data_IF_917989191157
#
_entry.id   IF_917989191157
#
_cell.length_a   1.000
_cell.length_b   1.000
_cell.length_c   1.000
_cell.angle_alpha   90.00
_cell.angle_beta   90.00
_cell.angle_gamma   90.00
#
_symmetry.space_group_name_H-M   'P 1'
#
loop_
_entity.id
_entity.type
_entity.pdbx_description
1 polymer ?
#
# COMPACT_ATOMS: atom_id res chain seq x y z
N UNK A 1 4.80 -6.70 -15.27
CA UNK A 1 4.73 -5.62 -14.05
C UNK A 1 5.49 -6.30 -13.06
N UNK A 2 6.58 -6.14 -12.74
CA UNK A 2 7.50 -6.40 -11.72
C UNK A 2 7.74 -5.69 -10.60
N UNK A 3 7.20 -4.31 -10.78
CA UNK A 3 7.16 -3.25 -9.52
C UNK A 3 5.80 -3.30 -8.79
N UNK A 4 4.92 -4.71 -8.23
CA UNK A 4 3.51 -4.12 -7.55
C UNK A 4 3.90 -4.96 -6.41
N UNK A 5 3.24 -4.27 -5.18
CA UNK A 5 3.07 -4.67 -3.76
C UNK A 5 1.63 -5.16 -3.65
N UNK A 6 1.28 -5.57 -3.31
CA UNK A 6 -0.22 -5.79 -2.48
C UNK A 6 0.11 -5.29 -1.03
N UNK A 7 -0.82 -4.34 -0.44
CA UNK A 7 -0.72 -3.72 0.78
C UNK A 7 -1.74 -3.83 1.60
N UNK A 8 -1.72 -4.73 3.00
CA UNK A 8 -3.64 -4.90 3.31
C UNK A 8 -3.62 -3.13 4.42
N UNK A 9 -4.60 -3.11 4.13
CA UNK A 9 -4.77 -1.47 4.73
C UNK A 9 -6.34 -1.46 5.49
N UNK A 10 -6.31 -0.94 6.43
CA UNK A 10 -7.38 -0.96 7.28
C UNK A 10 -8.94 0.36 6.54
N UNK A 11 -9.81 0.09 6.03
CA UNK A 11 -10.97 0.99 5.74
C UNK A 11 -10.87 2.43 5.93
N UNK A 12 -10.33 3.05 6.83
CA UNK A 12 -10.48 4.64 6.90
C UNK A 12 -8.98 5.12 6.41
N UNK A 13 -8.12 4.44 6.45
CA UNK A 13 -6.41 4.65 5.99
C UNK A 13 -6.49 4.29 4.63
N UNK A 14 -7.17 3.36 3.79
CA UNK A 14 -7.78 3.38 2.05
C UNK A 14 -8.47 4.64 2.24
N UNK A 15 -9.86 4.90 2.88
CA UNK A 15 -10.27 6.17 2.28
C UNK A 15 -9.63 7.18 2.73
N UNK A 16 -8.47 7.56 3.30
CA UNK A 16 -7.82 8.77 3.45
C UNK A 16 -6.85 9.08 2.45
N UNK A 17 -6.36 7.84 1.65
CA UNK A 17 -5.19 7.55 1.27
C UNK A 17 -6.11 7.99 -0.46
N UNK A 18 -6.99 7.43 -0.88
CA UNK A 18 -7.67 7.89 -2.41
C UNK A 18 -8.47 9.63 -1.71
N UNK A 19 -8.62 9.71 -1.02
CA UNK A 19 -8.97 10.99 -0.63
C UNK A 19 -7.93 12.47 -1.09
N UNK A 20 -7.03 11.88 -0.47
CA UNK A 20 -5.71 12.24 -1.09
C UNK A 20 -5.47 13.48 0.58
N UNK A 21 -6.15 13.02 1.33
CA UNK A 21 -5.44 13.38 2.70
C UNK A 21 -4.03 12.59 3.42
N UNK A 22 -4.25 11.30 3.13
CA UNK A 22 -2.84 10.83 3.41
C UNK A 22 -2.19 10.67 2.82
N UNK A 23 -0.72 11.12 2.75
CA UNK A 23 0.54 11.34 1.50
C UNK A 23 1.61 9.97 2.35
N UNK A 24 1.33 9.72 3.17
CA UNK A 24 2.35 8.77 4.07
C UNK A 24 1.61 7.15 4.72
N UNK A 25 2.02 6.40 4.15
CA UNK A 25 1.43 5.02 4.78
C UNK A 25 2.93 4.42 5.41
N UNK A 26 2.57 4.25 6.55
CA UNK A 26 3.81 4.08 7.73
C UNK A 26 3.39 2.56 7.86
N UNK A 27 4.58 1.73 7.61
CA UNK A 27 4.64 0.68 7.70
C UNK A 27 6.47 0.02 8.47
N UNK A 28 6.74 -0.90 9.06
CA UNK A 28 7.81 -1.05 9.82
C UNK A 28 8.56 -1.50 8.73
N UNK A 29 8.66 -2.19 7.87
CA UNK A 29 9.50 -2.70 6.55
C UNK A 29 8.94 -1.81 5.65
N UNK A 30 10.18 -1.22 4.35
CA UNK A 30 9.74 -0.57 2.96
C UNK A 30 10.31 -1.81 2.26
N UNK A 31 9.89 -1.89 1.06
CA UNK A 31 10.55 -2.94 0.22
C UNK A 31 12.03 -2.78 -0.46
N UNK A 32 12.83 -3.32 -0.16
CA UNK A 32 14.16 -3.28 -0.77
C UNK A 32 14.49 -4.29 -1.78
N UNK A 33 14.25 -5.78 -1.88
CA UNK A 33 14.95 -6.42 -2.84
C UNK A 33 13.54 -6.54 -3.70
N UNK A 34 13.35 -6.95 -4.79
CA UNK A 34 12.25 -7.31 -5.47
C UNK A 34 12.52 -8.51 -6.10
N UNK A 35 12.00 -10.06 -5.57
CA UNK A 35 11.98 -10.96 -6.04
C UNK A 35 11.78 -11.44 -7.61
N UNK A 36 10.74 -10.61 -7.99
CA UNK A 36 10.63 -10.83 -9.17
C UNK A 36 11.63 -10.56 -10.30
N UNK A 37 12.17 -9.69 -10.00
CA UNK A 37 13.58 -9.16 -10.87
C UNK A 37 15.27 -9.71 -10.25
N UNK A 38 14.74 -10.38 -9.42
CA UNK A 38 15.79 -11.05 -8.22
C UNK A 38 16.88 -9.51 -8.01
N UNK A 39 16.75 -8.33 -7.96
CA UNK A 39 17.67 -7.11 -7.28
C UNK A 39 16.78 -6.35 -6.81
N UNK A 40 17.74 -5.24 -6.12
CA UNK A 40 17.26 -4.40 -5.36
C UNK A 40 16.08 -3.96 -6.15
N UNK A 41 14.57 -3.51 -4.97
CA UNK A 41 13.57 -2.72 -5.65
C UNK A 41 13.69 -1.56 -6.21
N UNK A 42 13.25 -1.29 -7.25
CA UNK A 42 13.25 -0.15 -8.15
C UNK A 42 12.08 0.62 -8.14
N UNK A 43 12.22 1.78 -7.85
CA UNK A 43 10.83 2.34 -7.88
C UNK A 43 10.64 3.64 -9.09
N UNK A 44 9.67 3.55 -9.21
CA UNK A 44 7.98 3.83 -8.14
C UNK A 44 8.14 2.74 -8.18
N UNK A 45 7.03 2.06 -7.42
CA UNK A 45 5.97 0.83 -6.75
C UNK A 45 5.12 1.20 -7.53
N UNK A 46 3.99 0.46 -7.81
CA UNK A 46 2.52 0.20 -7.31
C UNK A 46 2.23 -0.69 -6.77
N UNK A 47 1.13 0.12 -5.66
CA UNK A 47 0.94 -0.25 -4.40
C UNK A 47 -0.87 -0.53 -4.85
N UNK A 48 -1.20 -1.91 -4.93
CA UNK A 48 -2.16 -2.45 -4.79
C UNK A 48 -2.99 -2.54 -3.25
N UNK A 49 -4.14 -1.63 -2.70
CA UNK A 49 -4.63 -1.72 -2.01
C UNK A 49 -5.79 -2.56 -1.72
N UNK A 50 -5.62 -3.69 -0.63
CA UNK A 50 -6.37 -4.83 -0.12
C UNK A 50 -7.06 -4.14 1.04
N UNK A 51 -8.29 -3.39 1.12
CA UNK A 51 -9.12 -3.68 2.31
C UNK A 51 -9.04 -4.43 3.22
N UNK A 52 -9.09 -4.62 4.28
CA UNK A 52 -9.47 -5.92 5.20
C UNK A 52 -10.77 -4.96 5.73
N UNK A 53 -11.27 -6.68 6.15
CA UNK A 53 -12.53 -6.86 6.35
C UNK A 53 -13.07 -6.10 7.80
N UNK A 54 -11.91 -5.68 8.57
CA UNK A 54 -11.97 -4.55 9.73
C UNK A 54 -12.35 -3.74 9.66
N UNK A 55 -13.94 -3.57 10.67
CA UNK A 55 -14.95 -2.25 10.66
C UNK A 55 -15.41 -1.99 9.64
N UNK A 56 -16.09 -3.10 9.00
CA UNK A 56 -16.95 -3.31 8.11
C UNK A 56 -15.95 -2.99 6.53
N UNK A 57 -14.80 -3.08 6.40
CA UNK A 57 -14.28 -3.13 4.82
C UNK A 57 -14.49 -4.36 3.87
N UNK A 58 -14.18 -3.97 2.87
CA UNK A 58 -14.71 -4.71 1.60
C UNK A 58 -14.00 -6.11 1.41
N UNK A 59 -12.74 -6.34 1.85
CA UNK A 59 -12.06 -7.81 2.36
C UNK A 59 -11.65 -7.75 0.62
N UNK A 60 -11.47 -7.07 -0.23
CA UNK A 60 -10.63 -7.19 -1.30
C UNK A 60 -10.42 -5.91 -2.01
N UNK A 61 -9.55 -5.45 -2.89
CA UNK A 61 -8.75 -4.79 -3.47
C UNK A 61 -9.54 -3.49 -4.25
N UNK A 62 -9.42 -2.71 -3.34
CA UNK A 62 -10.17 -1.18 -3.55
C UNK A 62 -9.50 -0.15 -4.51
N UNK A 63 -8.31 -0.18 -4.58
CA UNK A 63 -7.62 0.42 -5.35
C UNK A 63 -6.14 0.40 -5.42
N UNK A 64 -5.43 1.84 -6.07
CA UNK A 64 -4.08 1.47 -6.21
C UNK A 64 -3.45 3.19 -5.76
N UNK A 65 -2.66 3.33 -5.72
CA UNK A 65 -1.53 4.32 -5.81
C UNK A 65 0.03 3.97 -6.07
N UNK A 66 0.51 5.13 -6.70
CA UNK A 66 2.02 5.12 -6.95
C UNK A 66 3.39 5.19 -5.63
N UNK A 67 4.25 4.96 -5.42
CA UNK A 67 5.07 4.62 -4.57
C UNK A 67 6.22 5.45 -5.08
N UNK A 68 6.69 6.56 -5.33
CA UNK A 68 8.29 7.13 -6.17
C UNK A 68 9.43 6.80 -4.44
N UNK A 69 8.72 6.26 -3.52
CA UNK A 69 9.77 5.83 -2.80
C UNK A 69 9.40 6.06 -1.08
N UNK A 70 9.99 5.96 -0.09
CA UNK A 70 10.00 6.13 1.13
C UNK A 70 11.12 7.03 2.14
N UNK A 71 10.24 7.51 3.46
CA UNK A 71 11.24 8.05 3.86
C UNK A 71 11.57 7.32 5.34
N UNK A 72 12.53 6.80 5.88
CA UNK A 72 12.68 5.96 6.97
C UNK A 72 13.12 7.28 8.90
N UNK A 73 13.04 6.62 9.39
CA UNK A 73 12.94 7.32 11.02
C UNK A 73 12.47 6.61 12.09
N UNK A 74 13.73 6.71 12.47
CA UNK A 74 13.76 6.16 14.45
C UNK A 74 13.25 7.43 15.45
N UNK A 75 12.67 8.49 14.66
CA UNK A 75 12.78 9.62 15.76
C UNK A 75 11.24 9.80 16.02
N UNK A 76 10.43 9.40 16.91
CA UNK A 76 9.01 9.20 16.80
C UNK A 76 8.11 10.52 16.58
N UNK A 77 9.25 11.30 16.82
CA UNK A 77 8.64 13.03 17.20
C UNK A 77 8.88 13.71 15.75
N UNK A 78 9.14 12.63 14.98
CA UNK A 78 9.02 13.28 13.36
C UNK A 78 7.79 14.27 12.81
N UNK A 79 7.79 15.38 13.17
CA UNK A 79 6.45 16.23 12.52
C UNK A 79 6.00 15.55 11.23
N UNK A 80 6.84 16.03 10.12
CA UNK A 80 6.71 15.58 8.96
C UNK A 80 6.07 14.29 8.77
N UNK A 81 6.71 13.03 9.50
CA UNK A 81 6.13 11.45 9.24
C UNK A 81 4.77 12.02 9.68
N UNK A 82 4.49 12.89 10.62
CA UNK A 82 3.08 12.57 11.66
C UNK A 82 1.99 13.49 10.73
N UNK A 83 1.90 14.62 9.99
CA UNK A 83 1.70 15.45 9.44
C UNK A 83 1.06 14.45 8.00
N UNK A 84 1.92 14.33 7.78
CA UNK A 84 1.61 13.18 6.26
C UNK A 84 0.91 12.10 6.33
N UNK A 85 1.35 11.56 7.67
CA UNK A 85 0.69 9.87 7.33
C UNK A 85 -0.91 10.15 8.16
N UNK A 86 -0.95 11.38 8.87
CA UNK A 86 -2.05 11.42 9.28
C UNK A 86 -2.69 10.78 11.20
N UNK A 87 -1.31 10.17 11.48
CA UNK A 87 -1.21 9.76 12.74
C UNK A 87 -0.48 10.83 13.60
N UNK A 88 -1.07 10.77 14.90
CA UNK A 88 0.18 11.44 15.92
C UNK A 88 1.44 11.12 16.23
N UNK A 89 1.88 11.61 16.67
CA UNK A 89 3.18 11.45 17.70
C UNK A 89 3.53 10.37 18.35
N UNK A 90 2.33 10.07 19.22
CA UNK A 90 2.00 9.28 19.81
C UNK A 90 1.71 7.85 19.30
N UNK A 91 0.95 7.75 18.84
CA UNK A 91 0.63 6.60 18.01
C UNK A 91 1.56 6.26 17.06
N UNK A 92 2.48 6.89 16.21
CA UNK A 92 3.60 6.83 15.71
C UNK A 92 5.00 6.05 16.67
N UNK A 93 4.74 6.71 18.06
CA UNK A 93 5.95 5.92 18.90
C UNK A 93 5.24 5.00 19.33
N UNK A 94 3.89 4.41 19.60
CA UNK A 94 3.62 3.11 20.06
C UNK A 94 3.86 2.11 18.78
N UNK A 95 3.37 2.54 17.84
CA UNK A 95 3.54 1.69 16.94
C UNK A 95 4.93 1.11 16.28
N UNK A 96 6.18 2.31 16.76
CA UNK A 96 7.31 1.87 16.53
C UNK A 96 7.95 0.69 17.27
N UNK A 97 7.54 0.72 18.75
CA UNK A 97 8.18 0.19 19.49
C UNK A 97 9.79 -0.61 19.68
N UNK A 98 10.12 0.82 19.66
CA UNK A 98 11.95 1.05 19.57
C UNK A 98 12.41 0.82 18.31
N UNK A 99 11.77 0.28 17.26
CA UNK A 99 12.24 0.47 15.94
C UNK A 99 12.31 1.36 14.98
N UNK A 100 12.47 0.98 13.52
CA UNK A 100 12.50 2.15 12.67
C UNK A 100 10.94 2.50 12.28
N UNK A 101 10.60 3.59 11.72
CA UNK A 101 9.32 3.48 10.64
C UNK A 101 9.57 4.12 9.21
N UNK A 102 9.17 3.42 8.11
CA UNK A 102 9.08 3.74 6.92
C UNK A 102 8.08 4.39 6.54
N UNK A 103 8.02 5.57 6.08
CA UNK A 103 6.74 6.09 5.12
C UNK A 103 6.87 5.70 3.60
N UNK A 104 6.02 4.94 3.17
CA UNK A 104 5.69 5.07 1.82
C UNK A 104 5.30 6.29 1.18
N UNK A 105 5.46 6.67 0.26
CA UNK A 105 5.09 8.20 -0.19
C UNK A 105 3.85 8.06 -1.12
N UNK A 106 2.41 8.55 -0.85
CA UNK A 106 1.49 8.24 -1.59
C UNK A 106 1.20 8.88 -2.75
N UNK A 107 1.24 9.07 -4.34
CA UNK A 107 1.17 9.61 -5.53
C UNK A 107 0.32 9.14 -6.02
N UNK A 108 -0.97 9.80 -6.79
CA UNK A 108 -1.43 9.60 -7.91
C UNK A 108 -2.57 8.19 -7.74
N UNK A 109 -3.37 8.41 -6.48
CA UNK A 109 -4.41 7.55 -5.90
C UNK A 109 -5.50 7.25 -6.85
N UNK A 110 -5.79 6.04 -6.96
CA UNK A 110 -6.94 5.55 -7.95
C UNK A 110 -7.82 4.58 -6.98
N UNK A 111 -9.41 5.14 -6.61
CA UNK A 111 -10.15 3.71 -6.87
C UNK A 111 -10.71 2.72 -7.90
N UNK A 112 -10.84 1.91 -7.72
CA UNK A 112 -11.58 0.64 -8.60
C UNK A 112 -12.81 1.05 -8.43
N UNK A 113 -14.09 1.27 -9.33
CA UNK A 113 -15.14 1.31 -9.18
C UNK A 113 -16.13 0.46 -8.54
N UNK A 114 -15.66 -1.05 -8.98
CA UNK A 114 -15.87 -2.04 -7.92
C UNK A 114 -14.31 -2.68 -7.62
N UNK A 115 -14.68 -3.15 -6.37
CA UNK A 115 -13.60 -3.80 -5.34
C UNK A 115 -13.30 -5.07 -5.98
N UNK A 116 -11.86 -5.58 -6.11
CA UNK A 116 -11.57 -6.87 -6.65
C UNK A 116 -11.32 -8.45 -5.40
N UNK A 117 -12.02 -9.33 -5.21
CA UNK A 117 -11.81 -10.28 -4.75
C UNK A 117 -10.51 -10.81 -4.74
N UNK A 118 -9.94 -11.42 -3.59
CA UNK A 118 -8.33 -12.08 -3.92
C UNK A 118 -8.71 -13.33 -4.83
N UNK A 119 -9.62 -13.70 -5.09
CA UNK A 119 -9.92 -15.06 -5.71
C UNK A 119 -9.62 -14.41 -7.21
N UNK A 120 -10.51 -13.45 -7.53
CA UNK A 120 -9.94 -13.09 -9.09
C UNK A 120 -8.53 -12.97 -9.42
N UNK A 121 -7.42 -12.85 -8.52
CA UNK A 121 -6.20 -12.75 -8.75
C UNK A 121 -5.71 -14.07 -8.38
N UNK A 122 -6.35 -15.02 -8.07
CA UNK A 122 -5.72 -16.47 -7.89
C UNK A 122 -4.89 -16.28 -6.22
N UNK A 123 -5.08 -15.59 -5.21
CA UNK A 123 -4.60 -15.73 -4.57
C UNK A 123 -5.63 -15.78 -3.46
N UNK A 124 -4.98 -16.60 -2.05
CA UNK A 124 -5.84 -17.39 -1.45
C UNK A 124 -5.89 -16.54 0.06
N UNK A 125 -5.32 -15.24 0.31
CA UNK A 125 -4.74 -14.73 1.54
C UNK A 125 -4.23 -13.49 1.74
N UNK A 126 -4.75 -12.69 1.93
CA UNK A 126 -4.17 -11.08 2.52
C UNK A 126 -2.86 -11.34 3.03
N UNK A 127 -2.30 -10.32 2.74
CA UNK A 127 -0.60 -10.77 3.60
C UNK A 127 -0.88 -9.58 5.01
N UNK A 128 0.00 -9.69 5.91
CA UNK A 128 -0.47 -9.19 7.48
C UNK A 128 0.05 -7.77 7.08
N UNK A 129 0.94 -7.45 5.86
CA UNK A 129 1.79 -6.05 6.13
C UNK A 129 1.66 -5.77 4.63
N UNK A 130 2.17 -5.96 3.98
CA UNK A 130 2.68 -6.17 2.62
C UNK A 130 3.04 -7.40 1.55
N UNK A 131 3.40 -7.97 0.77
CA UNK A 131 3.79 -8.66 0.12
C UNK A 131 4.37 -8.53 -1.38
N UNK A 132 5.35 -9.37 -2.25
CA UNK A 132 5.05 -8.57 -3.65
C UNK A 132 4.23 -9.28 -4.23
N UNK A 133 3.56 -8.65 -5.31
CA UNK A 133 2.98 -9.88 -6.35
C UNK A 133 3.65 -10.07 -7.77
N UNK A 134 3.19 -11.51 -8.16
CA UNK A 134 4.76 -11.88 -8.99
C UNK A 134 3.34 -11.01 -10.29
N UNK A 135 4.34 -10.89 -11.67
CA UNK A 135 4.09 -10.29 -13.17
C UNK A 135 2.49 -10.71 -13.10
N UNK A 136 2.17 -12.62 -13.38
CA UNK A 136 1.22 -12.90 -13.14
C UNK A 136 -0.17 -12.04 -13.04
N UNK A 137 -0.31 -12.12 -11.42
CA UNK A 137 -1.06 -11.30 -10.87
C UNK A 137 -0.76 -9.96 -11.24
N UNK A 138 -0.03 -9.34 -11.12
CA UNK A 138 0.23 -7.95 -11.07
C UNK A 138 -0.58 -7.51 -12.99
N UNK A 139 -0.62 -8.34 -13.22
CA UNK A 139 -1.20 -7.93 -15.06
C UNK A 139 -2.30 -8.52 -14.76
N UNK A 140 -2.85 -9.59 -14.43
CA UNK A 140 -3.96 -9.79 -14.14
C UNK A 140 -4.95 -8.55 -13.71
N UNK A 141 -4.61 -8.18 -12.28
CA UNK A 141 -5.10 -6.89 -11.97
C UNK A 141 -4.88 -5.51 -12.78
N UNK A 142 -3.90 -5.55 -13.97
CA UNK A 142 -4.02 -4.43 -14.50
C UNK A 142 -5.01 -4.52 -16.05
N UNK A 143 -5.48 -5.82 -16.42
CA UNK A 143 -6.63 -6.23 -16.92
C UNK A 143 -8.16 -5.80 -16.59
N UNK A 144 -7.85 -6.29 -15.22
CA UNK A 144 -9.54 -5.93 -14.64
C UNK A 144 -9.72 -4.44 -14.42
N UNK A 145 -8.44 -4.00 -13.59
CA UNK A 145 -9.03 -2.38 -13.76
C UNK A 145 -8.98 -1.55 -15.02
N UNK A 146 -8.15 -1.93 -15.81
CA UNK A 146 -8.55 -1.50 -17.49
C UNK A 146 -10.22 -1.58 -18.27
N UNK A 147 -10.99 -2.99 -17.77
CA UNK A 147 -12.19 -3.32 -17.63
C UNK A 147 -12.99 -2.45 -16.89
N UNK A 148 -12.37 -1.62 -15.79
CA UNK A 148 -13.37 -0.70 -15.09
C UNK A 148 -13.47 0.32 -15.57
N UNK A 149 -12.07 0.81 -16.66
CA UNK A 149 -12.09 2.01 -16.81
C UNK A 149 -11.02 2.62 -16.06
N UNK A 150 -10.00 2.15 -15.02
CA UNK A 150 -9.25 2.64 -14.45
C UNK A 150 -7.66 2.09 -15.10
N UNK A 151 -6.75 3.59 -15.47
CA UNK A 151 -5.59 3.42 -15.98
C UNK A 151 -4.82 3.02 -15.10
N UNK A 152 -3.76 2.07 -15.00
CA UNK A 152 -2.65 2.11 -14.18
C UNK A 152 -1.71 2.56 -14.40
#
# INVERSE_FOLDING_TARGET
MDNCILLSIRKNWAAAILSGEKKLEIRKCAPSYNPNTEKRAEYPLRVVMYETKANGGAGAVVGFFDCPGFIGTADPADEVMATLSGLSVEQLEEYRDGGWLYGLKVRNPRRLPEPVPLEALHLDYPPQSWRWLDSINADGLAEIAAAQGVKL
#
